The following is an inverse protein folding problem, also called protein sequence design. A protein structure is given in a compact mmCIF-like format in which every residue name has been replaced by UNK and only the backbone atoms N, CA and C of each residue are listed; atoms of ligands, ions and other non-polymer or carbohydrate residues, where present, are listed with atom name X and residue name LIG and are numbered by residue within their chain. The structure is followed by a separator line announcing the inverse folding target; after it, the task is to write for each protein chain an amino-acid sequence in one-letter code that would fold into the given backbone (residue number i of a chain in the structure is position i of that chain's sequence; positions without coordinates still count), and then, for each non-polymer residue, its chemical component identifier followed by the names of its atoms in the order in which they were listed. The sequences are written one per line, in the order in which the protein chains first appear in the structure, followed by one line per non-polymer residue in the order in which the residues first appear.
data_IF_705837098745
#
_entry.id   IF_705837098745
#
_cell.length_a   1.000
_cell.length_b   1.000
_cell.length_c   1.000
_cell.angle_alpha   90.00
_cell.angle_beta   90.00
_cell.angle_gamma   90.00
#
_symmetry.space_group_name_H-M   'P 1'
#
loop_
_entity.id
_entity.type
_entity.pdbx_description
1 polymer ?
#
# COMPACT_ATOMS: atom_id res chain seq x y z
N UNK A 1 -69.49 43.57 -70.10
CA UNK A 1 -68.69 41.63 -69.12
C UNK A 1 -68.48 42.27 -67.32
N UNK A 2 -68.72 41.78 -66.61
CA UNK A 2 -69.15 42.67 -65.16
C UNK A 2 -67.85 42.14 -64.50
N UNK A 3 -66.76 42.96 -63.90
CA UNK A 3 -65.72 42.51 -62.87
C UNK A 3 -65.84 41.49 -61.64
N UNK A 4 -66.91 41.37 -61.53
CA UNK A 4 -67.70 39.94 -60.57
C UNK A 4 -66.99 38.75 -60.91
N UNK A 5 -67.31 39.03 -62.49
CA UNK A 5 -67.22 37.14 -62.92
C UNK A 5 -65.53 37.05 -63.48
N UNK A 6 -65.15 38.34 -63.34
CA UNK A 6 -63.31 38.22 -63.41
C UNK A 6 -62.64 37.79 -62.02
N UNK A 7 -62.83 38.09 -61.11
CA UNK A 7 -62.47 37.66 -59.81
C UNK A 7 -62.93 36.57 -59.38
N UNK A 8 -64.39 36.37 -59.69
CA UNK A 8 -64.93 34.58 -59.27
C UNK A 8 -64.39 33.53 -60.30
N UNK A 9 -64.02 33.87 -61.20
CA UNK A 9 -62.94 33.03 -62.35
C UNK A 9 -61.27 33.11 -61.61
N UNK A 10 -60.86 34.18 -61.61
CA UNK A 10 -59.14 33.95 -60.33
C UNK A 10 -59.43 33.39 -59.14
N UNK A 11 -60.46 33.43 -58.21
CA UNK A 11 -60.26 32.93 -57.29
C UNK A 11 -60.70 31.34 -57.36
N UNK A 12 -61.64 30.61 -58.52
CA UNK A 12 -61.41 29.47 -58.84
C UNK A 12 -60.09 28.50 -59.03
N UNK A 13 -59.50 29.32 -59.84
CA UNK A 13 -58.10 29.01 -60.03
C UNK A 13 -57.08 28.80 -59.48
N UNK A 14 -56.77 29.91 -58.36
CA UNK A 14 -56.37 30.14 -57.11
C UNK A 14 -56.82 28.95 -56.34
N UNK A 15 -58.04 28.52 -56.08
CA UNK A 15 -58.35 27.01 -55.57
C UNK A 15 -58.24 25.80 -56.20
N UNK A 16 -58.18 25.89 -57.05
CA UNK A 16 -57.66 24.53 -58.25
C UNK A 16 -56.18 24.60 -58.39
N UNK A 17 -55.41 25.32 -57.86
CA UNK A 17 -54.26 24.99 -58.22
C UNK A 17 -53.39 25.25 -56.19
N UNK A 18 -54.37 24.82 -55.73
CA UNK A 18 -54.29 24.89 -54.07
C UNK A 18 -54.98 23.57 -53.67
N UNK A 19 -55.71 22.99 -54.51
CA UNK A 19 -56.13 22.03 -54.55
C UNK A 19 -55.15 20.52 -55.37
N UNK A 20 -54.69 20.89 -56.24
CA UNK A 20 -53.62 20.47 -56.92
C UNK A 20 -52.55 19.86 -56.26
N UNK A 21 -52.24 20.99 -55.32
CA UNK A 21 -50.88 20.79 -54.60
C UNK A 21 -51.13 20.10 -53.31
N UNK A 22 -52.51 19.80 -52.56
CA UNK A 22 -52.67 19.34 -51.48
C UNK A 22 -52.75 17.69 -52.13
N UNK A 23 -53.54 17.77 -53.52
CA UNK A 23 -53.96 16.19 -53.60
C UNK A 23 -52.19 15.85 -54.10
N UNK A 24 -51.22 16.38 -54.33
CA UNK A 24 -49.90 15.89 -54.71
C UNK A 24 -49.00 15.77 -53.09
N UNK A 25 -49.50 16.54 -51.80
CA UNK A 25 -49.08 16.42 -50.71
C UNK A 25 -49.76 14.84 -50.09
N UNK A 26 -50.80 14.34 -50.72
CA UNK A 26 -51.69 13.37 -49.73
C UNK A 26 -51.52 12.43 -50.79
N UNK A 27 -50.96 12.39 -52.20
CA UNK A 27 -50.61 10.97 -52.68
C UNK A 27 -49.26 10.69 -52.27
N UNK A 28 -48.24 11.80 -51.31
CA UNK A 28 -47.10 10.99 -50.92
C UNK A 28 -46.93 10.88 -49.70
N UNK A 29 -48.21 11.38 -48.92
CA UNK A 29 -48.49 10.56 -47.64
C UNK A 29 -49.23 9.44 -47.62
N UNK A 30 -50.26 9.34 -48.71
CA UNK A 30 -50.89 7.67 -48.91
C UNK A 30 -49.58 6.67 -49.04
N UNK A 31 -48.53 7.47 -49.84
CA UNK A 31 -47.16 6.41 -50.44
C UNK A 31 -46.58 6.25 -49.07
N UNK A 32 -46.44 6.98 -48.26
CA UNK A 32 -45.76 7.15 -46.93
C UNK A 32 -46.50 5.59 -45.91
N UNK A 33 -47.83 5.82 -45.91
CA UNK A 33 -48.51 4.92 -45.34
C UNK A 33 -48.17 4.07 -45.39
N UNK A 34 -48.46 3.52 -47.36
CA UNK A 34 -48.19 1.82 -47.55
C UNK A 34 -46.94 1.09 -46.75
N UNK A 35 -45.86 2.21 -47.78
CA UNK A 35 -44.48 2.20 -46.95
C UNK A 35 -43.99 1.63 -45.35
N UNK A 36 -45.28 2.67 -44.82
CA UNK A 36 -44.97 2.23 -43.37
C UNK A 36 -45.84 0.68 -42.89
N UNK A 37 -46.97 0.42 -43.65
CA UNK A 37 -47.65 -0.80 -43.35
C UNK A 37 -46.79 -1.77 -43.57
N UNK A 38 -46.24 -1.76 -44.91
CA UNK A 38 -45.31 -3.08 -45.59
C UNK A 38 -44.36 -3.05 -44.61
N UNK A 39 -43.52 -2.06 -44.21
CA UNK A 39 -41.90 -2.16 -42.53
C UNK A 39 -43.29 -2.59 -41.50
N UNK A 40 -44.01 -2.76 -41.11
CA UNK A 40 -44.81 -2.92 -39.93
C UNK A 40 -45.14 -4.38 -40.80
N UNK A 41 -45.49 -5.08 -41.91
CA UNK A 41 -45.93 -6.25 -41.86
C UNK A 41 -44.38 -7.03 -42.07
N UNK A 42 -42.96 -6.52 -42.35
CA UNK A 42 -42.16 -7.26 -42.37
C UNK A 42 -41.80 -7.60 -40.90
N UNK A 43 -41.90 -6.25 -40.35
CA UNK A 43 -41.48 -6.03 -38.84
C UNK A 43 -41.95 -7.12 -37.82
N UNK A 44 -43.07 -7.10 -38.09
CA UNK A 44 -44.27 -8.51 -37.70
C UNK A 44 -43.88 -9.53 -37.83
N UNK A 45 -43.42 -10.17 -39.28
CA UNK A 45 -42.93 -10.95 -39.86
C UNK A 45 -41.53 -11.86 -39.15
N UNK A 46 -40.51 -10.70 -38.97
CA UNK A 46 -39.18 -11.10 -38.78
C UNK A 46 -39.86 -11.15 -37.08
N UNK A 47 -40.37 -10.45 -36.00
CA UNK A 47 -40.82 -10.52 -35.16
C UNK A 47 -40.72 -12.19 -34.70
N UNK A 48 -42.41 -12.40 -35.19
CA UNK A 48 -42.80 -13.48 -35.21
C UNK A 48 -41.81 -14.91 -35.40
N UNK A 49 -41.17 -14.76 -36.23
CA UNK A 49 -40.22 -15.93 -36.43
C UNK A 49 -39.33 -16.35 -35.38
N UNK A 50 -38.11 -14.85 -34.85
CA UNK A 50 -37.96 -14.46 -34.03
C UNK A 50 -38.20 -15.40 -32.62
N UNK A 51 -39.04 -14.27 -32.55
CA UNK A 51 -40.34 -14.89 -30.69
C UNK A 51 -40.70 -16.33 -31.63
N UNK A 52 -40.73 -17.09 -32.13
CA UNK A 52 -40.82 -18.50 -32.12
C UNK A 52 -39.71 -19.06 -32.10
N UNK A 53 -38.41 -19.08 -32.65
CA UNK A 53 -37.19 -19.41 -32.91
C UNK A 53 -36.28 -19.43 -31.53
N UNK A 54 -36.91 -18.22 -30.60
CA UNK A 54 -36.46 -18.11 -29.30
C UNK A 54 -37.39 -18.85 -28.64
N UNK A 55 -38.68 -19.38 -28.30
CA UNK A 55 -39.58 -20.05 -27.74
C UNK A 55 -39.26 -21.31 -27.16
N UNK A 56 -38.74 -21.78 -28.96
CA UNK A 56 -38.52 -23.32 -29.36
C UNK A 56 -37.15 -23.46 -28.54
N UNK A 57 -35.85 -22.66 -29.18
CA UNK A 57 -34.75 -22.63 -28.42
C UNK A 57 -34.87 -22.74 -26.88
N UNK A 58 -35.68 -21.71 -26.46
CA UNK A 58 -36.31 -21.56 -24.82
C UNK A 58 -36.77 -23.36 -24.48
N UNK A 59 -37.61 -23.99 -25.15
CA UNK A 59 -37.89 -25.31 -24.55
C UNK A 59 -37.15 -25.79 -24.09
N UNK A 60 -36.07 -25.86 -24.04
CA UNK A 60 -34.57 -26.63 -23.11
C UNK A 60 -34.66 -26.07 -21.50
N UNK A 61 -35.19 -24.68 -21.69
CA UNK A 61 -35.07 -24.03 -20.63
C UNK A 61 -36.48 -23.42 -20.07
N UNK A 62 -37.38 -23.79 -20.38
CA UNK A 62 -39.04 -24.05 -20.30
C UNK A 62 -39.31 -24.41 -18.46
N UNK A 63 -38.70 -25.46 -18.14
CA UNK A 63 -38.71 -25.38 -16.66
C UNK A 63 -38.33 -24.30 -15.76
N UNK A 64 -37.76 -23.32 -16.32
CA UNK A 64 -37.22 -22.49 -15.45
C UNK A 64 -37.86 -20.53 -15.90
N UNK A 65 -38.22 -20.77 -17.05
CA UNK A 65 -38.83 -19.45 -17.80
C UNK A 65 -40.22 -20.14 -18.17
N UNK A 66 -40.95 -19.04 -17.43
CA UNK A 66 -42.77 -18.90 -18.35
C UNK A 66 -42.68 -17.88 -19.34
N UNK A 67 -43.82 -18.10 -20.13
CA UNK A 67 -44.26 -17.26 -21.46
C UNK A 67 -44.05 -15.76 -21.15
N UNK A 68 -44.57 -15.35 -19.67
CA UNK A 68 -44.64 -14.06 -19.70
C UNK A 68 -43.08 -13.31 -18.96
N UNK A 69 -42.56 -13.95 -19.00
CA UNK A 69 -41.23 -13.56 -17.93
C UNK A 69 -40.26 -12.76 -19.16
N UNK A 70 -40.27 -13.36 -20.86
CA UNK A 70 -39.54 -12.85 -21.77
C UNK A 70 -40.19 -11.22 -21.50
N UNK A 71 -41.54 -11.06 -21.47
CA UNK A 71 -42.46 -10.07 -21.77
C UNK A 71 -41.98 -8.71 -20.75
N UNK A 72 -41.57 -9.33 -19.37
CA UNK A 72 -41.61 -8.66 -17.96
C UNK A 72 -39.72 -8.26 -18.09
N UNK A 73 -39.33 -9.26 -18.78
CA UNK A 73 -38.08 -8.79 -18.92
C UNK A 73 -37.51 -7.49 -19.99
N UNK A 74 -37.91 -7.77 -21.12
CA UNK A 74 -38.37 -6.95 -21.63
C UNK A 74 -38.92 -5.64 -21.59
N UNK A 75 -39.75 -5.40 -20.50
CA UNK A 75 -40.28 -4.09 -19.56
C UNK A 75 -39.74 -3.93 -18.85
N UNK A 76 -38.62 -4.80 -18.31
CA UNK A 76 -37.73 -4.19 -17.15
C UNK A 76 -36.61 -3.30 -17.65
N UNK A 77 -36.40 -4.03 -19.11
CA UNK A 77 -34.76 -3.37 -19.28
C UNK A 77 -35.58 -1.76 -20.43
N UNK A 78 -36.62 -2.00 -20.49
CA UNK A 78 -36.68 -0.46 -21.16
C UNK A 78 -37.19 0.13 -20.39
N UNK A 79 -37.74 -0.13 -19.28
CA UNK A 79 -37.75 0.89 -18.27
C UNK A 79 -36.45 1.24 -17.28
N UNK A 80 -35.17 0.47 -17.62
CA UNK A 80 -34.35 0.16 -16.78
C UNK A 80 -33.27 1.18 -18.10
N UNK A 81 -33.69 1.73 -19.36
CA UNK A 81 -32.46 1.95 -20.66
C UNK A 81 -31.48 3.22 -19.75
N UNK A 82 -31.97 3.99 -19.33
CA UNK A 82 -31.86 5.41 -18.24
C UNK A 82 -30.11 4.83 -17.39
N UNK A 83 -30.74 3.66 -16.50
CA UNK A 83 -29.57 2.83 -15.87
C UNK A 83 -28.61 2.11 -16.36
N UNK A 84 -29.01 1.78 -17.72
CA UNK A 84 -28.08 0.73 -18.43
C UNK A 84 -27.41 2.02 -19.46
N UNK A 85 -27.85 3.03 -19.78
CA UNK A 85 -27.34 4.09 -20.20
C UNK A 85 -26.16 4.53 -19.24
N UNK A 86 -26.31 4.88 -18.35
CA UNK A 86 -25.54 5.53 -17.05
C UNK A 86 -24.22 4.25 -16.64
N UNK A 87 -24.42 3.19 -16.63
CA UNK A 87 -23.42 2.34 -16.67
C UNK A 87 -22.55 2.11 -17.94
N UNK A 88 -22.81 2.31 -18.85
CA UNK A 88 -22.33 1.97 -20.65
C UNK A 88 -21.13 3.47 -20.26
N UNK A 89 -21.65 4.45 -19.95
CA UNK A 89 -20.83 6.11 -19.50
C UNK A 89 -20.00 5.38 -18.45
N UNK A 90 -19.85 5.00 -17.22
CA UNK A 90 -19.06 4.26 -16.00
C UNK A 90 -18.11 3.42 -17.17
N UNK A 91 -18.82 2.59 -17.52
CA UNK A 91 -17.96 1.48 -18.75
C UNK A 91 -16.82 2.46 -19.56
N UNK A 92 -17.16 3.62 -19.71
CA UNK A 92 -16.37 4.58 -20.80
C UNK A 92 -15.73 5.43 -19.82
N UNK A 93 -15.79 5.89 -18.87
CA UNK A 93 -14.97 6.15 -17.69
C UNK A 93 -14.00 5.18 -16.93
N UNK A 94 -14.70 3.65 -16.97
CA UNK A 94 -13.46 3.09 -16.13
C UNK A 94 -12.72 2.35 -17.08
N UNK A 95 -12.66 2.66 -18.90
CA UNK A 95 -11.93 2.04 -19.61
C UNK A 95 -11.02 3.22 -19.57
N UNK A 96 -11.67 4.66 -19.88
CA UNK A 96 -10.57 5.58 -20.01
C UNK A 96 -9.98 5.29 -18.57
N UNK A 97 -10.22 5.58 -17.72
CA UNK A 97 -9.20 5.50 -16.67
C UNK A 97 -8.37 4.27 -16.31
N UNK A 98 -8.18 3.34 -17.05
CA UNK A 98 -7.50 2.43 -17.36
C UNK A 98 -6.35 2.08 -18.31
N UNK A 99 -6.60 3.36 -18.83
CA UNK A 99 -6.14 3.49 -20.16
C UNK A 99 -5.01 4.72 -19.53
N UNK A 100 -5.77 5.28 -19.05
CA UNK A 100 -4.23 6.49 -18.27
C UNK A 100 -3.97 5.81 -17.40
N UNK A 101 -4.34 5.34 -16.54
CA UNK A 101 -3.36 4.72 -15.86
C UNK A 101 -2.56 3.33 -15.45
N UNK A 102 -3.07 2.75 -16.76
CA UNK A 102 -1.72 1.67 -17.46
C UNK A 102 -0.74 2.25 -17.47
N UNK A 103 0.01 3.34 -18.18
CA UNK A 103 1.16 3.57 -18.85
C UNK A 103 1.87 4.23 -17.43
N UNK A 104 1.19 4.94 -16.22
CA UNK A 104 1.72 5.16 -14.97
C UNK A 104 1.81 4.00 -14.41
N UNK A 105 0.72 3.60 -13.70
CA UNK A 105 1.15 1.97 -13.36
C UNK A 105 2.63 0.77 -13.97
N UNK A 106 2.90 0.72 -15.15
CA UNK A 106 4.30 0.80 -15.76
C UNK A 106 5.32 1.64 -14.91
N UNK A 107 5.20 3.14 -15.58
CA UNK A 107 6.30 3.81 -15.10
C UNK A 107 6.46 3.82 -13.58
N UNK A 108 5.30 3.64 -12.72
CA UNK A 108 5.82 2.77 -11.35
C UNK A 108 6.21 2.05 -10.95
N UNK A 109 6.04 0.49 -11.75
CA UNK A 109 6.73 -0.42 -11.83
C UNK A 109 8.20 -0.53 -11.66
N UNK A 110 8.34 0.36 -12.81
CA UNK A 110 9.52 0.28 -13.81
C UNK A 110 10.81 0.60 -12.46
N UNK A 111 10.27 1.86 -11.74
CA UNK A 111 10.66 2.94 -10.88
C UNK A 111 10.81 1.90 -9.51
N UNK A 112 9.53 1.53 -9.53
CA UNK A 112 9.98 0.39 -8.39
C UNK A 112 10.74 -0.63 -8.25
N UNK A 113 10.57 -1.17 -9.04
CA UNK A 113 11.53 -2.48 -9.49
C UNK A 113 13.11 -1.74 -9.28
N UNK A 114 13.42 -0.86 -10.14
CA UNK A 114 14.93 0.00 -10.09
C UNK A 114 15.25 0.35 -8.72
N UNK A 115 14.39 1.15 -7.68
CA UNK A 115 14.50 0.96 -6.60
C UNK A 115 14.96 -0.42 -5.41
N UNK A 116 14.35 -1.18 -5.86
CA UNK A 116 13.71 -2.39 -5.38
C UNK A 116 15.70 -3.50 -5.57
N UNK A 117 16.26 -3.35 -6.46
CA UNK A 117 17.37 -3.33 -7.16
C UNK A 117 18.36 -2.59 -7.01
N UNK A 118 18.05 -1.28 -6.75
CA UNK A 118 19.04 -0.49 -5.90
C UNK A 118 19.20 -0.67 -4.38
N UNK A 119 17.94 -1.01 -3.92
CA UNK A 119 18.06 -1.91 -2.71
C UNK A 119 19.10 -2.71 -2.03
N UNK A 120 19.05 -4.02 -3.22
CA UNK A 120 19.05 -5.05 -3.14
C UNK A 120 21.05 -5.21 -3.74
N UNK A 121 21.09 -4.21 -4.52
CA UNK A 121 22.79 -4.20 -4.94
C UNK A 121 23.23 -3.46 -3.34
N UNK A 122 22.88 -2.40 -3.07
CA UNK A 122 23.04 -1.64 -1.48
C UNK A 122 23.31 -2.61 -0.08
N UNK A 123 22.67 -3.92 -0.53
CA UNK A 123 22.52 -5.05 0.75
C UNK A 123 21.73 -4.53 1.84
N UNK A 124 20.73 -3.69 1.31
CA UNK A 124 19.56 -3.72 2.68
C UNK A 124 19.03 -5.06 2.97
N UNK A 125 18.66 -5.44 1.64
CA UNK A 125 17.62 -6.77 1.91
C UNK A 125 18.58 -7.90 2.68
N UNK A 126 20.23 -7.72 3.07
CA UNK A 126 21.04 -8.68 3.53
C UNK A 126 20.84 -8.37 4.63
N UNK A 127 20.92 -7.15 4.85
CA UNK A 127 20.90 -6.43 6.37
C UNK A 127 20.18 -6.58 7.39
N UNK A 128 18.24 -6.52 6.24
CA UNK A 128 17.40 -6.80 7.31
C UNK A 128 16.97 -8.32 7.55
N UNK A 129 17.88 -8.91 6.45
CA UNK A 129 17.72 -10.31 7.02
C UNK A 129 19.06 -11.14 8.54
N UNK A 130 19.85 -10.29 8.20
CA UNK A 130 20.84 -10.36 9.71
C UNK A 130 20.24 -9.68 10.52
N UNK A 131 19.47 -8.24 10.92
CA UNK A 131 19.22 -8.06 11.44
C UNK A 131 17.69 -8.84 12.33
N UNK A 132 16.86 -9.23 11.46
CA UNK A 132 15.91 -10.28 11.40
C UNK A 132 16.43 -11.44 12.54
N UNK A 133 17.72 -12.23 11.77
CA UNK A 133 17.90 -13.25 13.15
C UNK A 133 18.34 -12.85 14.56
N UNK A 134 19.34 -11.67 13.92
CA UNK A 134 19.37 -10.91 15.26
C UNK A 134 18.09 -10.90 16.52
N UNK A 135 17.62 -10.21 15.85
CA UNK A 135 15.86 -10.42 16.85
C UNK A 135 15.21 -11.71 17.32
N UNK A 136 15.55 -12.48 16.62
CA UNK A 136 15.31 -14.02 16.53
C UNK A 136 15.99 -14.38 17.74
N UNK A 137 17.41 -14.19 17.86
CA UNK A 137 18.26 -15.00 18.83
C UNK A 137 17.98 -14.04 20.18
N UNK A 138 17.72 -12.75 20.13
CA UNK A 138 17.61 -11.94 21.35
C UNK A 138 16.03 -12.75 21.53
N UNK A 139 14.95 -12.39 21.05
CA UNK A 139 13.68 -13.53 21.59
C UNK A 139 14.21 -14.57 21.91
N UNK A 140 14.84 -15.12 21.32
CA UNK A 140 14.97 -16.86 21.44
C UNK A 140 16.01 -16.88 23.23
N UNK A 141 16.71 -16.08 23.47
CA UNK A 141 17.93 -16.40 24.62
C UNK A 141 17.16 -15.13 25.85
N UNK A 142 16.22 -14.42 25.45
CA UNK A 142 15.52 -12.87 26.36
C UNK A 142 14.25 -13.12 26.26
N UNK A 143 14.13 -13.07 27.67
CA UNK A 143 12.19 -12.71 27.95
C UNK A 143 11.89 -10.79 27.37
N UNK A 144 10.67 -11.29 27.32
CA UNK A 144 9.95 -9.90 26.68
C UNK A 144 10.49 -8.48 28.01
N UNK A 145 10.55 -9.34 29.12
CA UNK A 145 11.01 -8.12 30.42
C UNK A 145 12.47 -7.95 30.56
N UNK A 146 13.35 -8.52 30.27
CA UNK A 146 14.65 -8.42 29.90
C UNK A 146 14.94 -7.38 28.33
N UNK A 147 14.02 -7.72 27.55
CA UNK A 147 14.22 -6.51 26.15
C UNK A 147 13.71 -5.47 26.73
N UNK A 148 12.27 -5.18 27.65
CA UNK A 148 12.00 -3.95 28.38
C UNK A 148 13.16 -3.12 29.08
N UNK A 149 13.87 -3.92 29.68
CA UNK A 149 14.99 -3.58 30.59
C UNK A 149 16.17 -3.05 29.98
N UNK A 150 16.44 -3.55 29.09
CA UNK A 150 16.87 -3.49 27.88
C UNK A 150 16.72 -1.57 27.12
N UNK A 151 15.25 -1.68 27.05
CA UNK A 151 14.70 -0.94 26.29
C UNK A 151 15.14 0.96 27.01
N UNK A 152 14.48 0.44 28.44
CA UNK A 152 14.41 1.33 29.47
C UNK A 152 16.21 2.02 29.98
N UNK A 153 17.43 1.24 29.57
CA UNK A 153 18.34 1.38 30.01
C UNK A 153 19.41 1.89 28.38
N UNK A 154 18.31 1.64 27.45
CA UNK A 154 19.19 1.35 26.19
C UNK A 154 20.36 2.74 25.93
N UNK A 155 19.78 4.15 27.13
CA UNK A 155 20.83 5.62 26.57
C UNK A 155 21.91 5.36 27.48
N UNK A 156 21.71 4.64 28.65
CA UNK A 156 22.08 4.58 29.39
C UNK A 156 23.56 3.24 28.91
N UNK A 157 23.26 2.67 28.68
CA UNK A 157 24.07 1.46 27.72
C UNK A 157 25.07 2.40 26.80
N UNK A 158 24.38 2.80 25.71
CA UNK A 158 25.13 3.58 24.58
C UNK A 158 26.01 4.59 25.41
N UNK A 159 25.34 5.11 26.55
CA UNK A 159 26.51 6.16 26.66
C UNK A 159 27.64 5.36 27.20
N UNK A 160 27.54 4.45 28.29
CA UNK A 160 28.86 3.79 28.63
C UNK A 160 29.59 3.06 27.74
N UNK A 161 29.05 2.27 26.46
CA UNK A 161 29.67 2.21 25.12
C UNK A 161 30.48 3.15 24.39
N UNK A 162 29.98 4.13 24.36
CA UNK A 162 30.34 5.28 23.80
C UNK A 162 31.19 5.64 24.86
N UNK A 163 31.56 5.64 26.06
CA UNK A 163 32.82 6.12 27.36
C UNK A 163 33.43 5.52 26.90
N UNK A 164 33.39 4.02 26.71
CA UNK A 164 34.97 3.16 26.39
C UNK A 164 35.38 3.45 24.99
N UNK A 165 34.43 3.38 24.09
CA UNK A 165 35.39 3.68 22.64
C UNK A 165 36.01 4.98 22.60
N UNK A 166 35.75 5.47 23.87
CA UNK A 166 36.60 6.80 23.63
C UNK A 166 38.12 6.38 23.43
N UNK A 167 39.34 7.48 22.77
CA UNK A 167 40.14 7.04 22.17
C UNK A 167 41.24 7.03 23.28
N UNK A 168 40.94 7.68 24.38
CA UNK A 168 41.93 7.30 25.37
C UNK A 168 41.94 6.31 26.01
N UNK A 169 40.64 5.72 26.50
CA UNK A 169 40.40 3.89 26.59
C UNK A 169 40.68 3.11 25.83
N UNK A 170 40.60 3.49 24.83
CA UNK A 170 41.03 2.16 24.07
C UNK A 170 42.42 2.06 23.39
N UNK A 171 42.96 3.25 24.01
CA UNK A 171 44.42 3.26 24.22
C UNK A 171 45.10 2.57 25.25
N UNK A 172 44.32 2.69 26.51
CA UNK A 172 44.91 2.17 27.69
C UNK A 172 44.03 0.81 27.63
N UNK A 173 43.20 -0.14 27.39
CA UNK A 173 43.01 -1.37 27.03
C UNK A 173 43.86 -1.76 26.22
N UNK A 174 44.03 -1.24 25.09
CA UNK A 174 45.10 -1.77 23.58
C UNK A 174 46.68 -2.22 24.48
N UNK A 175 47.30 -0.77 25.24
CA UNK A 175 48.48 -1.13 26.01
C UNK A 175 48.23 -2.15 27.67
N UNK A 176 46.90 -2.25 27.89
CA UNK A 176 47.16 -3.16 29.01
C UNK A 176 47.15 -4.58 28.18
N UNK A 177 46.73 -4.76 27.17
CA UNK A 177 46.47 -5.99 26.29
C UNK A 177 48.01 -6.30 25.39
N UNK A 178 49.30 -5.65 25.24
CA UNK A 178 49.89 -5.77 24.80
C UNK A 178 50.96 -6.04 26.23
N UNK A 179 50.77 -5.33 27.04
CA UNK A 179 51.69 -5.69 28.00
C UNK A 179 51.32 -6.92 28.86
N UNK A 180 49.90 -7.37 28.95
CA UNK A 180 49.49 -8.93 29.47
C UNK A 180 50.43 -9.41 28.36
N UNK A 181 50.45 -9.76 27.14
CA UNK A 181 51.05 -10.54 25.93
C UNK A 181 52.92 -10.69 26.33
N UNK A 182 53.33 -9.59 26.77
CA UNK A 182 54.52 -9.26 27.42
C UNK A 182 54.83 -10.15 28.53
N UNK A 183 54.04 -10.48 29.07
CA UNK A 183 54.29 -11.55 30.49
C UNK A 183 54.45 -12.46 30.52
N UNK A 184 55.42 -13.46 30.36
CA UNK A 184 55.71 -15.20 30.24
C UNK A 184 55.03 -15.31 31.83
N UNK A 185 54.01 -16.04 32.18
CA UNK A 185 53.67 -16.37 32.88
C UNK A 185 54.35 -17.61 33.74
N UNK A 186 54.89 -18.50 32.82
CA UNK A 186 55.83 -19.84 32.91
C UNK A 186 57.03 -19.81 33.75
N UNK A 187 57.45 -18.26 33.75
CA UNK A 187 58.56 -18.35 34.62
C UNK A 187 58.73 -16.66 35.35
N UNK A 188 57.42 -16.70 36.03
CA UNK A 188 57.52 -15.82 37.36
C UNK A 188 57.97 -15.89 38.43
N UNK A 189 59.04 -15.30 38.84
CA UNK A 189 60.63 -15.68 39.55
C UNK A 189 59.39 -15.51 41.18
N UNK A 190 59.96 -16.35 42.07
CA UNK A 190 59.09 -16.58 43.30
C UNK A 190 59.81 -15.42 44.24
N UNK A 191 59.43 -14.43 44.54
CA UNK A 191 59.63 -13.20 45.77
C UNK A 191 59.89 -13.87 46.80
N UNK A 192 60.89 -13.73 47.45
CA UNK A 192 61.01 -13.57 49.15
C UNK A 192 60.89 -12.37 49.97
N UNK A 193 59.71 -12.40 50.79
CA UNK A 193 59.46 -11.01 51.76
C UNK A 193 59.98 -10.07 51.60
N UNK A 194 61.50 -10.26 52.22
CA UNK A 194 62.61 -9.37 51.94
C UNK A 194 62.68 -8.52 50.43
N UNK A 195 62.57 -9.02 49.87
CA UNK A 195 62.75 -8.89 47.98
C UNK A 195 61.52 -7.95 47.82
N UNK A 196 60.56 -8.95 48.30
CA UNK A 196 59.15 -8.05 48.18
C UNK A 196 59.21 -6.44 48.31
N UNK A 197 59.73 -6.45 49.89
CA UNK A 197 60.05 -5.40 50.66
C UNK A 197 60.52 -3.83 50.04
N UNK A 198 61.86 -4.94 49.34
CA UNK A 198 62.75 -4.06 48.57
C UNK A 198 62.35 -3.13 47.14
N UNK A 199 61.53 -3.89 46.54
CA UNK A 199 61.10 -4.21 45.46
C UNK A 199 60.04 -3.25 45.22
N UNK A 200 58.43 -3.38 46.09
CA UNK A 200 57.92 -2.07 46.42
C UNK A 200 58.28 -0.45 46.67
N UNK A 201 59.67 -0.74 47.53
CA UNK A 201 60.21 1.01 47.83
C UNK A 201 60.99 1.02 46.61
N UNK A 202 60.96 0.54 44.98
CA UNK A 202 61.44 0.74 43.76
C UNK A 202 60.59 2.72 43.46
N UNK A 203 61.13 3.32 42.96
CA UNK A 203 60.22 4.29 42.19
C UNK A 203 59.14 4.33 40.95
N UNK A 204 59.16 3.02 40.18
CA UNK A 204 58.08 3.12 39.99
C UNK A 204 56.86 2.46 40.94
N UNK A 205 57.22 1.62 41.88
CA UNK A 205 55.89 0.77 42.62
C UNK A 205 55.76 2.12 43.55
N UNK A 206 56.45 2.78 44.34
CA UNK A 206 55.63 4.02 44.61
C UNK A 206 55.12 4.93 43.91
N UNK A 207 55.33 5.32 42.88
CA UNK A 207 54.25 5.80 41.71
C UNK A 207 53.13 5.20 41.94
N UNK A 208 53.42 4.04 41.54
CA UNK A 208 52.22 2.70 41.20
C UNK A 208 51.13 2.94 42.33
N UNK A 209 51.63 2.77 43.49
CA UNK A 209 50.88 2.87 45.02
C UNK A 209 50.38 4.56 44.98
N UNK A 210 51.25 5.43 44.94
CA UNK A 210 50.57 6.71 44.78
C UNK A 210 49.41 7.08 43.88
N UNK A 211 49.46 6.62 42.45
CA UNK A 211 48.28 6.85 41.83
C UNK A 211 47.40 5.75 42.26
N UNK A 212 47.31 4.50 42.56
CA UNK A 212 46.33 3.59 43.26
C UNK A 212 45.98 4.24 44.64
N UNK A 213 46.50 4.64 45.13
CA UNK A 213 45.94 6.00 46.31
C UNK A 213 45.01 7.09 46.08
N UNK A 214 45.38 7.69 44.97
CA UNK A 214 45.10 8.69 44.34
C UNK A 214 43.42 8.46 43.49
N UNK A 215 43.39 7.43 43.03
CA UNK A 215 42.63 6.81 42.50
C UNK A 215 41.64 6.39 43.34
N UNK A 216 41.56 5.59 44.68
CA UNK A 216 40.81 5.16 45.43
C UNK A 216 40.27 6.28 45.70
N UNK A 217 40.86 7.57 46.18
CA UNK A 217 40.38 8.79 46.84
C UNK A 217 39.57 9.58 45.83
N UNK A 218 39.60 9.56 44.46
CA UNK A 218 38.72 10.03 43.69
C UNK A 218 37.20 9.40 43.24
N UNK A 219 37.50 7.77 43.69
CA UNK A 219 36.57 6.59 43.35
C UNK A 219 35.63 7.13 44.62
N UNK A 220 36.30 7.14 45.68
CA UNK A 220 35.00 7.51 46.98
C UNK A 220 34.73 8.98 47.02
N UNK A 221 35.13 9.99 46.36
CA UNK A 221 34.67 11.31 46.03
C UNK A 221 33.32 11.44 45.49
N UNK A 222 33.51 10.85 44.43
CA UNK A 222 32.29 10.15 43.24
C UNK A 222 31.29 8.76 44.10
N UNK A 223 30.36 9.13 44.65
CA UNK A 223 29.32 8.76 44.75
C UNK A 223 28.50 8.00 43.32
N UNK A 224 28.63 6.79 42.88
CA UNK A 224 28.14 6.45 42.11
C UNK A 224 26.64 7.10 42.08
N UNK A 225 26.15 7.68 40.91
CA UNK A 225 24.37 8.18 41.09
C UNK A 225 23.22 6.65 41.23
N UNK A 226 22.71 6.67 42.34
CA UNK A 226 21.48 5.71 42.50
C UNK A 226 21.08 5.13 41.10
N UNK A 227 21.37 4.07 41.11
CA UNK A 227 21.02 3.09 39.91
C UNK A 227 19.32 3.54 40.01
N UNK A 228 18.53 3.68 39.30
CA UNK A 228 16.97 3.59 39.52
C UNK A 228 16.41 2.68 40.06
N UNK A 229 15.85 2.51 40.97
CA UNK A 229 15.52 1.44 41.46
C UNK A 229 14.06 1.33 41.27
N UNK A 230 14.12 0.11 40.18
CA UNK A 230 12.45 -0.28 39.23
C UNK A 230 11.68 0.08 40.67
N UNK A 231 10.64 0.43 40.62
CA UNK A 231 9.71 0.13 41.72
C UNK A 231 9.16 -1.20 41.04
N UNK A 232 9.83 -2.02 41.99
CA UNK A 232 9.03 -4.09 42.01
C UNK A 232 7.43 -3.70 41.58
N UNK A 233 6.60 -4.58 40.90
CA UNK A 233 5.56 -4.83 41.28
C UNK A 233 4.86 -4.39 42.11
N UNK A 234 3.75 -3.63 42.15
CA UNK A 234 3.24 -3.81 43.84
C UNK A 234 2.69 -5.10 43.65
N UNK A 235 2.83 -5.56 44.83
CA UNK A 235 2.72 -6.76 45.54
C UNK A 235 1.05 -6.12 45.86
N UNK A 236 0.16 -6.63 45.20
CA UNK A 236 -1.14 -6.71 45.54
C UNK A 236 -1.58 -7.25 46.29
N UNK A 237 -0.82 -7.31 48.09
CA UNK A 237 -1.46 -8.25 48.99
C UNK A 237 -2.80 -8.01 49.26
N UNK A 238 -3.94 -8.37 48.69
CA UNK A 238 -4.91 -9.58 49.67
C UNK A 238 -5.93 -8.63 50.61
N UNK A 239 -7.09 -9.44 51.29
CA UNK A 239 -7.86 -10.30 50.23
C UNK A 239 -9.15 -9.75 49.95
#
# INVERSE_FOLDING_TARGET
MNATDTDLAARLDALDRKLDLVLAEAEEVRRLRREVEELKEDFSRIGKDLFRTAVNELEEVAPFVQGGDIAELAKRLLRNVNTLNELLVQLESAREFLQDATPLARELFHDGLAKMDEFDRKGYFAMGREFGRALENVAANFTVEDVRLLSDNLVAILTTVKNLTQPEMLQAINNAVEVYKKIDFDSVEEFSLWHAFKEVNKPEMRRGLGFLIVFLRNLSAHTPAPVPRLAGPASDTKP
#
